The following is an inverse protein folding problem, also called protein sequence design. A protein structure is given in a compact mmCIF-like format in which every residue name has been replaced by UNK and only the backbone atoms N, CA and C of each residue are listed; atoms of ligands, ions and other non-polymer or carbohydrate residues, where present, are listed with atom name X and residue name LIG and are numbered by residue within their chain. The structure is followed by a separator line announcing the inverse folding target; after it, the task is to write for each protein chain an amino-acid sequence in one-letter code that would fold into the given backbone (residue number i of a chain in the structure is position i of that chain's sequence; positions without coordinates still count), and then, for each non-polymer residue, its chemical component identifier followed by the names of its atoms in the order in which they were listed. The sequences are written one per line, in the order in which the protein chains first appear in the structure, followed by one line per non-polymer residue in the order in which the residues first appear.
data_IF_537122800538
#
_entry.id   IF_537122800538
#
_cell.length_a   1.000
_cell.length_b   1.000
_cell.length_c   1.000
_cell.angle_alpha   90.00
_cell.angle_beta   90.00
_cell.angle_gamma   90.00
#
_symmetry.space_group_name_H-M   'P 1'
#
loop_
_entity.id
_entity.type
_entity.pdbx_description
1 polymer ?
#
# COMPACT_ATOMS: atom_id res chain seq x y z
N UNK A 1 50.02 40.36 -49.00
CA UNK A 1 49.54 38.89 -49.11
C UNK A 1 49.54 38.73 -47.68
N UNK A 2 48.40 38.69 -46.81
CA UNK A 2 47.82 38.23 -45.49
C UNK A 2 47.10 36.98 -45.69
N UNK A 3 48.06 35.59 -44.95
CA UNK A 3 47.29 34.01 -45.02
C UNK A 3 46.00 34.30 -43.57
N UNK A 4 44.98 33.86 -43.92
CA UNK A 4 44.10 33.63 -42.81
C UNK A 4 44.23 32.20 -42.20
N UNK A 5 44.89 32.41 -40.96
CA UNK A 5 45.05 30.51 -40.61
C UNK A 5 43.54 30.81 -39.67
N UNK A 6 42.11 29.64 -40.11
CA UNK A 6 41.18 28.84 -40.04
C UNK A 6 41.88 28.33 -38.61
N UNK A 7 40.86 28.60 -37.30
CA UNK A 7 41.08 27.74 -36.26
C UNK A 7 40.08 26.73 -36.38
N UNK A 8 40.10 25.56 -36.73
CA UNK A 8 39.49 24.28 -35.62
C UNK A 8 38.59 24.27 -34.22
N UNK A 9 37.71 24.53 -34.36
CA UNK A 9 36.59 24.32 -32.99
C UNK A 9 36.34 23.02 -32.98
N UNK A 10 37.05 22.15 -32.31
CA UNK A 10 36.30 20.94 -31.76
C UNK A 10 35.80 21.04 -30.95
N UNK A 11 34.15 21.32 -31.39
CA UNK A 11 33.27 21.02 -29.96
C UNK A 11 33.20 19.49 -29.92
N UNK A 12 33.92 19.11 -28.74
CA UNK A 12 33.09 18.17 -28.22
C UNK A 12 32.09 18.22 -27.54
N UNK A 13 30.91 16.75 -28.74
CA UNK A 13 29.60 17.18 -27.87
C UNK A 13 29.49 15.81 -26.74
N UNK A 14 29.55 16.06 -25.59
CA UNK A 14 29.18 15.42 -24.61
C UNK A 14 27.70 14.94 -24.57
N UNK A 15 27.58 14.10 -25.12
CA UNK A 15 25.88 12.71 -24.60
C UNK A 15 25.59 12.84 -23.52
N UNK A 16 25.18 13.33 -22.72
CA UNK A 16 24.45 13.64 -21.07
C UNK A 16 23.17 12.35 -21.79
N UNK A 17 23.51 11.12 -21.15
CA UNK A 17 22.80 10.55 -21.25
C UNK A 17 21.46 10.85 -19.84
N UNK A 18 20.27 11.40 -20.23
CA UNK A 18 19.54 11.10 -19.33
C UNK A 18 18.91 9.90 -18.62
N UNK A 19 19.23 9.71 -17.51
CA UNK A 19 19.06 8.60 -17.17
C UNK A 19 17.21 8.75 -16.32
N UNK A 20 16.67 7.91 -16.65
CA UNK A 20 14.92 8.39 -16.41
C UNK A 20 15.04 8.06 -14.82
N UNK A 21 14.07 9.69 -14.24
CA UNK A 21 14.04 9.37 -12.90
C UNK A 21 13.14 8.51 -12.55
N UNK A 22 13.60 7.60 -11.56
CA UNK A 22 13.00 6.67 -11.00
C UNK A 22 11.76 6.75 -10.95
N UNK A 23 10.64 6.41 -10.80
CA UNK A 23 9.36 6.50 -10.37
C UNK A 23 9.42 6.22 -8.87
N UNK A 24 9.02 7.11 -8.17
CA UNK A 24 8.84 7.64 -6.83
C UNK A 24 8.00 5.95 -6.54
N UNK A 25 6.91 6.05 -7.29
CA UNK A 25 5.31 5.17 -6.65
C UNK A 25 5.73 3.57 -7.00
N UNK A 26 7.37 3.29 -7.31
CA UNK A 26 7.32 2.25 -8.25
C UNK A 26 6.75 0.67 -7.11
N UNK A 27 7.06 1.00 -6.37
CA UNK A 27 6.71 -0.17 -5.03
C UNK A 27 4.87 -0.47 -4.73
N UNK A 28 4.27 0.94 -4.53
CA UNK A 28 2.85 0.92 -4.79
C UNK A 28 2.24 0.10 -5.90
N UNK A 29 2.80 0.52 -7.04
CA UNK A 29 2.55 0.54 -8.47
C UNK A 29 2.47 -0.91 -8.70
N UNK A 30 3.45 -1.77 -7.53
CA UNK A 30 4.14 -2.99 -8.41
C UNK A 30 3.61 -4.11 -7.47
N UNK A 31 3.18 -3.58 -5.77
CA UNK A 31 2.10 -4.19 -5.22
C UNK A 31 1.21 -4.34 -5.60
N UNK A 32 0.60 -3.29 -6.00
CA UNK A 32 -0.77 -3.28 -6.74
C UNK A 32 -1.13 -4.53 -7.91
N UNK A 33 -0.09 -4.50 -8.85
CA UNK A 33 -0.10 -5.28 -10.04
C UNK A 33 0.02 -6.40 -9.73
N UNK A 34 0.85 -6.61 -8.67
CA UNK A 34 0.91 -8.20 -8.08
C UNK A 34 -0.19 -8.79 -7.76
N UNK A 35 -1.01 -7.59 -6.75
CA UNK A 35 -1.82 -8.56 -5.58
C UNK A 35 -3.81 -7.67 -6.60
N UNK A 36 -3.37 -7.62 -7.58
CA UNK A 36 -4.71 -7.41 -8.62
C UNK A 36 -5.29 -8.75 -9.09
N UNK A 37 -4.25 -9.70 -8.98
CA UNK A 37 -4.30 -10.99 -9.24
C UNK A 37 -4.96 -11.87 -8.43
N UNK A 38 -6.23 -12.71 -8.86
CA UNK A 38 -7.25 -13.07 -7.51
C UNK A 38 -6.09 -14.35 -6.79
N UNK A 39 -5.48 -14.99 -7.72
CA UNK A 39 -4.96 -15.94 -6.88
C UNK A 39 -3.76 -15.54 -5.94
N UNK A 40 -3.19 -14.61 -6.39
CA UNK A 40 -2.12 -13.89 -5.30
C UNK A 40 -2.64 -13.27 -4.25
N UNK A 41 -4.16 -12.44 -4.14
CA UNK A 41 -4.43 -11.69 -3.58
C UNK A 41 -5.21 -13.13 -2.31
N UNK A 42 -5.62 -14.28 -3.26
CA UNK A 42 -5.85 -15.24 -2.44
C UNK A 42 -5.00 -15.76 -0.88
N UNK A 43 -3.62 -15.85 -1.71
CA UNK A 43 -2.87 -16.16 -0.88
C UNK A 43 -2.10 -15.33 0.06
N UNK A 44 -1.81 -14.14 -0.25
CA UNK A 44 -1.83 -13.20 0.78
C UNK A 44 -2.98 -13.80 1.69
N UNK A 45 -4.17 -13.29 1.13
CA UNK A 45 -5.48 -13.12 2.05
C UNK A 45 -5.41 -14.58 3.45
N UNK A 46 -4.50 -16.05 2.57
CA UNK A 46 -4.49 -16.93 3.19
C UNK A 46 -3.26 -16.78 4.46
N UNK A 47 -2.32 -16.26 4.14
CA UNK A 47 -1.15 -16.04 4.76
C UNK A 47 -1.02 -15.18 5.82
N UNK A 48 -2.26 -13.94 5.98
CA UNK A 48 -2.04 -12.99 6.92
C UNK A 48 -3.07 -13.67 8.15
N UNK A 49 -4.49 -13.87 7.25
CA UNK A 49 -5.57 -14.83 8.31
C UNK A 49 -4.76 -16.08 8.92
N UNK A 50 -4.31 -16.81 8.62
CA UNK A 50 -3.64 -18.10 9.07
C UNK A 50 -5.06 -18.79 8.31
N UNK A 51 -5.80 -18.94 7.05
CA UNK A 51 -6.50 -19.01 6.35
C UNK A 51 -6.16 -20.65 5.21
N UNK A 52 -7.05 -21.14 4.08
CA UNK A 52 -6.63 -22.18 3.30
C UNK A 52 -7.56 -22.30 2.49
N UNK A 53 -8.12 -21.18 2.12
CA UNK A 53 -9.34 -21.09 1.07
C UNK A 53 -8.38 -21.35 -0.31
N UNK A 54 -9.34 -22.05 -1.32
CA UNK A 54 -8.07 -23.08 -2.59
C UNK A 54 -8.90 -22.25 -3.55
N UNK A 55 -10.24 -21.53 -4.00
CA UNK A 55 -10.63 -20.95 -5.01
C UNK A 55 -10.73 -19.34 -4.83
N UNK A 56 -9.90 -18.54 -5.62
CA UNK A 56 -10.05 -17.56 -5.82
C UNK A 56 -11.04 -17.02 -6.18
N UNK A 57 -12.09 -17.24 -6.73
CA UNK A 57 -13.74 -17.24 -6.35
C UNK A 57 -14.41 -17.08 -5.44
N UNK A 58 -14.02 -17.16 -4.13
CA UNK A 58 -14.60 -16.58 -3.32
C UNK A 58 -14.30 -15.39 -2.64
N UNK A 59 -13.39 -14.89 -3.38
CA UNK A 59 -12.82 -13.37 -3.47
C UNK A 59 -14.04 -12.45 -3.81
N UNK A 60 -14.73 -11.59 -3.50
CA UNK A 60 -15.26 -10.67 -4.25
C UNK A 60 -14.48 -9.22 -4.41
N UNK A 61 -14.45 -8.82 -5.13
CA UNK A 61 -13.30 -7.83 -5.46
C UNK A 61 -14.29 -6.67 -5.20
N UNK A 62 -14.33 -5.39 -4.38
CA UNK A 62 -14.82 -4.08 -4.02
C UNK A 62 -14.06 -3.28 -4.23
N UNK A 63 -14.34 -2.71 -5.66
CA UNK A 63 -13.07 -1.68 -5.96
C UNK A 63 -13.61 -0.23 -6.07
N UNK A 64 -12.88 0.58 -5.13
CA UNK A 64 -13.17 1.83 -4.50
C UNK A 64 -12.84 2.97 -5.76
N UNK A 65 -13.11 2.45 -6.91
CA UNK A 65 -13.07 3.41 -8.18
C UNK A 65 -13.86 4.91 -8.08
N UNK A 66 -14.59 5.04 -7.30
CA UNK A 66 -15.03 6.75 -6.62
C UNK A 66 -14.58 7.46 -5.27
N UNK A 67 -13.43 7.20 -4.93
CA UNK A 67 -12.52 7.55 -4.10
C UNK A 67 -11.65 9.09 -4.99
N UNK A 68 -12.64 9.82 -5.78
CA UNK A 68 -12.03 10.75 -6.43
C UNK A 68 -12.21 12.28 -5.52
N UNK A 69 -12.86 11.58 -4.26
CA UNK A 69 -13.39 12.84 -3.17
C UNK A 69 -11.76 12.65 -2.29
N UNK A 70 -10.54 14.05 -2.39
CA UNK A 70 -9.49 14.22 -1.52
C UNK A 70 -8.55 13.43 -2.49
N UNK A 71 -8.20 12.76 -3.64
CA UNK A 71 -7.41 12.07 -4.50
C UNK A 71 -6.82 10.73 -3.55
N UNK A 72 -8.03 10.37 -2.49
CA UNK A 72 -7.03 8.96 -1.57
C UNK A 72 -7.78 7.81 -2.56
N UNK A 73 -6.80 7.03 -2.68
CA UNK A 73 -7.29 5.34 -3.22
C UNK A 73 -6.95 4.28 -2.46
N UNK A 74 -7.67 3.62 -2.28
CA UNK A 74 -6.98 2.70 -1.37
C UNK A 74 -6.81 1.40 -2.51
N UNK A 75 -5.81 0.65 -2.35
CA UNK A 75 -4.66 -0.46 -3.08
C UNK A 75 -5.90 -1.81 -3.81
N UNK A 76 -6.52 -1.75 -2.47
CA UNK A 76 -7.49 -2.99 -2.87
C UNK A 76 -8.35 -3.27 -1.79
N UNK A 77 -9.38 -3.92 -1.93
CA UNK A 77 -10.67 -3.76 -1.01
C UNK A 77 -11.68 -4.71 -1.59
N UNK A 78 -12.10 -5.87 -1.09
CA UNK A 78 -12.53 -7.17 -0.72
C UNK A 78 -12.89 -7.76 0.02
N UNK A 79 -14.28 -8.50 -0.40
CA UNK A 79 -14.90 -9.14 0.76
C UNK A 79 -14.84 -10.52 0.31
N UNK A 80 -14.62 -11.11 1.62
CA UNK A 80 -15.00 -12.92 1.78
C UNK A 80 -15.25 -13.21 2.90
N UNK A 81 -16.17 -14.76 2.80
CA UNK A 81 -17.54 -14.56 3.47
C UNK A 81 -18.75 -13.83 4.33
N UNK A 82 -18.29 -12.59 5.25
CA UNK A 82 -18.95 -11.61 5.56
C UNK A 82 -18.35 -10.41 5.70
N UNK A 83 -16.90 -10.35 5.91
CA UNK A 83 -15.92 -9.51 6.05
C UNK A 83 -15.61 -8.37 4.96
N UNK A 84 -15.36 -7.61 5.17
CA UNK A 84 -14.84 -6.61 4.35
C UNK A 84 -13.30 -6.34 4.33
N UNK A 85 -12.20 -6.56 3.86
CA UNK A 85 -10.49 -6.27 3.56
C UNK A 85 -10.87 -5.22 2.78
N UNK A 86 -9.64 -4.28 3.62
CA UNK A 86 -9.05 -2.69 3.11
C UNK A 86 -7.22 -3.15 3.06
N UNK A 87 -6.53 -3.78 2.16
CA UNK A 87 -5.45 -3.91 2.04
C UNK A 87 -4.62 -2.37 1.41
N UNK A 88 -3.79 -1.71 1.78
CA UNK A 88 -2.98 -0.88 1.94
C UNK A 88 -1.71 -1.26 1.86
N UNK A 89 -0.95 -0.80 0.70
CA UNK A 89 0.41 -0.64 0.67
C UNK A 89 0.99 0.86 1.05
N UNK A 90 1.95 0.73 2.28
CA UNK A 90 2.54 1.80 2.46
C UNK A 90 4.09 1.93 2.64
N UNK A 91 5.06 3.34 1.54
CA UNK A 91 6.46 3.27 1.35
C UNK A 91 6.24 4.26 3.08
N UNK A 92 5.71 4.47 3.67
CA UNK A 92 6.03 6.00 4.58
C UNK A 92 5.07 5.75 5.50
N UNK A 93 5.96 5.85 6.86
CA UNK A 93 5.25 5.41 7.57
C UNK A 93 4.13 6.99 8.56
N UNK A 94 2.92 7.06 8.26
CA UNK A 94 1.89 7.85 8.56
C UNK A 94 0.67 7.15 9.25
N UNK A 95 1.16 7.78 11.02
CA UNK A 95 -0.38 7.82 12.07
C UNK A 95 -1.67 8.06 11.77
N UNK A 96 -1.81 8.86 10.30
CA UNK A 96 -3.32 9.28 10.57
C UNK A 96 -3.71 7.79 9.17
N UNK A 97 -3.34 6.82 9.29
CA UNK A 97 -4.49 6.06 8.35
C UNK A 97 -5.37 5.73 9.43
N UNK A 98 -5.60 5.42 10.37
CA UNK A 98 -6.73 5.46 11.12
C UNK A 98 -7.77 5.87 10.46
N UNK A 99 -7.88 7.02 10.72
CA UNK A 99 -8.24 8.18 10.16
C UNK A 99 -8.59 8.47 8.75
N UNK A 100 -8.00 8.25 7.74
CA UNK A 100 -8.28 8.04 6.30
C UNK A 100 -8.97 6.55 6.11
N UNK A 101 -8.74 5.79 6.90
CA UNK A 101 -9.70 4.52 6.55
C UNK A 101 -11.49 4.43 7.19
N UNK A 102 -11.39 5.48 8.13
CA UNK A 102 -12.62 5.85 8.59
C UNK A 102 -13.40 5.92 7.27
N UNK A 103 -12.58 7.40 6.58
CA UNK A 103 -13.75 7.65 5.16
C UNK A 103 -14.00 6.79 4.32
N UNK A 104 -12.63 5.84 4.03
CA UNK A 104 -13.37 5.02 3.28
C UNK A 104 -14.13 3.96 3.45
N UNK A 105 -14.43 3.52 4.86
CA UNK A 105 -15.43 2.72 5.16
C UNK A 105 -16.31 3.14 4.84
N UNK A 106 -17.01 4.48 5.77
CA UNK A 106 -17.82 5.12 5.55
C UNK A 106 -18.49 5.13 4.37
N UNK A 107 -17.57 5.64 3.03
CA UNK A 107 -18.01 5.42 1.88
C UNK A 107 -18.56 4.05 1.43
N UNK A 108 -17.37 2.89 1.80
CA UNK A 108 -18.29 1.51 1.08
C UNK A 108 -19.26 1.74 1.56
N UNK A 109 -19.60 1.56 3.00
CA UNK A 109 -21.05 1.12 4.12
C UNK A 109 -21.96 2.01 2.92
N UNK A 110 -22.04 3.27 2.57
CA UNK A 110 -22.85 4.14 1.78
C UNK A 110 -23.37 3.44 0.42
N UNK A 111 -22.47 2.97 -0.19
CA UNK A 111 -23.26 1.96 -1.42
C UNK A 111 -23.77 0.43 -0.72
N UNK A 112 -23.28 -0.15 0.44
CA UNK A 112 -23.60 -1.40 0.29
C UNK A 112 -24.89 -1.41 1.07
N UNK A 113 -25.46 -0.43 1.82
CA UNK A 113 -26.50 -0.17 2.65
C UNK A 113 -27.87 0.57 1.64
N UNK A 114 -28.72 0.32 1.70
CA UNK A 114 -29.82 1.04 0.95
C UNK A 114 -30.70 1.88 2.28
N UNK A 115 -30.13 3.35 1.77
CA UNK A 115 -30.42 4.58 2.32
C UNK A 115 -31.67 4.33 3.18
N UNK A 116 -32.87 3.94 2.75
CA UNK A 116 -34.36 3.65 2.77
C UNK A 116 -34.79 2.92 4.07
N UNK A 117 -33.73 1.80 3.35
CA UNK A 117 -34.04 0.82 4.78
C UNK A 117 -33.41 0.93 6.52
N UNK A 118 -32.39 2.04 6.53
CA UNK A 118 -32.03 2.95 7.70
C UNK A 118 -32.75 3.86 8.69
N UNK A 119 -33.91 3.71 8.03
CA UNK A 119 -34.57 4.23 9.09
C UNK A 119 -36.22 3.80 9.50
N UNK A 120 -35.75 2.19 8.74
CA UNK A 120 -36.75 0.91 9.04
C UNK A 120 -36.40 0.63 10.87
N UNK A 121 -37.12 -0.43 11.47
CA UNK A 121 -37.22 -1.20 12.39
C UNK A 121 -36.25 -2.22 12.50
N UNK A 122 -36.02 -2.61 10.98
CA UNK A 122 -34.99 -3.94 10.96
C UNK A 122 -33.21 -3.61 10.98
N UNK A 123 -32.86 -3.93 11.75
CA UNK A 123 -31.47 -4.20 11.58
C UNK A 123 -30.66 -3.96 10.45
N UNK A 124 -29.74 -3.14 9.64
CA UNK A 124 -29.62 -3.75 8.96
C UNK A 124 -28.05 -4.33 8.85
N UNK A 125 -27.82 -5.57 8.33
CA UNK A 125 -26.27 -6.18 8.23
C UNK A 125 -25.56 -5.46 7.64
N UNK A 126 -23.70 -5.18 7.62
CA UNK A 126 -23.13 -4.81 6.97
C UNK A 126 -21.72 -5.87 7.05
N UNK A 127 -20.87 -5.69 5.92
CA UNK A 127 -19.54 -6.80 6.60
C UNK A 127 -19.12 -6.01 7.50
N UNK A 128 -18.17 -7.17 8.15
CA UNK A 128 -17.06 -6.09 8.96
C UNK A 128 -15.90 -6.01 8.39
N UNK A 129 -15.46 -4.63 8.75
CA UNK A 129 -14.45 -4.42 8.17
C UNK A 129 -12.79 -4.99 8.87
N UNK A 130 -12.14 -4.72 7.97
CA UNK A 130 -10.75 -5.53 8.59
C UNK A 130 -9.52 -4.67 7.67
N UNK A 131 -8.75 -3.59 8.17
CA UNK A 131 -7.84 -2.84 8.11
C UNK A 131 -6.42 -2.88 8.01
N UNK A 132 -5.88 -3.68 6.96
CA UNK A 132 -4.35 -4.12 7.05
C UNK A 132 -3.46 -3.33 6.33
N UNK A 133 -2.30 -2.60 6.71
CA UNK A 133 -1.28 -1.97 6.13
C UNK A 133 -0.11 -2.89 5.78
N UNK A 134 0.58 -2.79 4.61
CA UNK A 134 1.35 -3.24 4.23
C UNK A 134 2.76 -2.72 4.07
N UNK A 135 3.50 -2.18 5.58
CA UNK A 135 4.47 -1.15 5.56
C UNK A 135 5.88 -1.68 4.89
N UNK A 136 6.56 -0.98 3.89
CA UNK A 136 7.30 -1.12 3.28
C UNK A 136 8.02 -0.01 3.11
N UNK A 137 8.37 0.75 4.11
CA UNK A 137 9.12 2.00 4.08
C UNK A 137 10.36 1.59 4.76
N UNK A 138 11.59 2.98 4.90
CA UNK A 138 12.93 2.93 5.84
C UNK A 138 12.46 3.27 7.42
N UNK A 139 11.70 3.78 7.60
CA UNK A 139 11.49 4.22 9.51
C UNK A 139 11.44 2.53 9.94
N UNK A 140 11.94 2.35 11.05
CA UNK A 140 12.68 0.93 11.88
C UNK A 140 10.79 1.07 12.40
N UNK A 141 10.37 -0.39 11.92
CA UNK A 141 9.10 -0.67 13.09
C UNK A 141 9.27 -2.16 12.81
N UNK A 142 8.42 -2.95 13.92
CA UNK A 142 8.80 -4.17 14.91
C UNK A 142 7.52 -4.96 13.18
N UNK A 143 7.64 -6.35 13.46
CA UNK A 143 6.88 -6.83 12.16
C UNK A 143 5.71 -6.68 12.24
N UNK A 144 4.88 -6.18 13.26
CA UNK A 144 3.85 -5.89 13.84
C UNK A 144 2.98 -4.45 14.53
N UNK A 145 2.61 -3.69 14.00
CA UNK A 145 2.17 -2.62 14.97
C UNK A 145 0.76 -2.62 14.64
N UNK A 146 0.07 -1.60 15.87
CA UNK A 146 -1.25 -0.80 15.56
C UNK A 146 -1.36 0.21 15.76
N UNK A 147 -2.05 0.56 14.94
CA UNK A 147 -2.52 2.21 14.93
C UNK A 147 -3.96 1.96 15.17
N UNK A 148 -4.64 3.56 16.09
CA UNK A 148 -5.74 3.27 16.87
C UNK A 148 -6.05 4.71 16.75
N UNK A 149 -7.33 4.85 15.88
CA UNK A 149 -7.95 6.11 15.48
C UNK A 149 -8.46 7.14 16.58
N UNK A 150 -8.04 6.81 17.83
CA UNK A 150 -8.39 7.19 19.22
C UNK A 150 -7.14 8.33 19.47
N UNK A 151 -5.78 7.55 18.91
CA UNK A 151 -4.75 8.35 19.61
C UNK A 151 -5.23 9.53 18.69
N UNK A 152 -5.47 9.98 17.64
CA UNK A 152 -5.85 11.41 16.96
C UNK A 152 -7.21 12.45 17.54
N UNK A 153 -7.33 11.92 18.50
CA UNK A 153 -8.63 12.59 19.27
C UNK A 153 -7.94 13.68 20.52
N UNK A 154 -8.35 14.62 20.10
CA UNK A 154 -7.40 15.80 21.48
C UNK A 154 -7.92 15.81 22.49
N UNK A 155 -9.13 15.36 23.40
CA UNK A 155 -9.72 15.52 24.42
C UNK A 155 -9.99 14.33 24.76
N UNK A 156 -9.04 12.68 24.69
CA UNK A 156 -10.13 11.76 24.89
C UNK A 156 -10.11 11.57 26.23
N UNK A 157 -11.50 11.37 27.10
CA UNK A 157 -11.78 10.65 28.28
C UNK A 157 -12.48 9.60 28.74
N UNK A 158 -11.57 8.82 29.23
CA UNK A 158 -12.08 7.38 29.20
C UNK A 158 -12.22 6.67 27.76
N UNK A 159 -12.68 5.62 27.99
CA UNK A 159 -12.76 4.65 26.40
C UNK A 159 -13.28 5.15 25.28
N UNK A 160 -12.91 5.12 24.22
CA UNK A 160 -13.13 6.34 22.87
C UNK A 160 -14.69 5.43 22.75
N UNK A 161 -15.65 6.67 22.22
CA UNK A 161 -17.23 5.73 21.65
C UNK A 161 -17.29 5.24 20.39
N UNK A 162 -15.79 5.38 19.87
CA UNK A 162 -15.38 5.32 17.97
C UNK A 162 -14.14 5.04 17.82
N UNK A 163 -14.07 3.56 17.83
CA UNK A 163 -12.45 3.10 17.50
C UNK A 163 -12.64 2.65 16.40
N UNK A 164 -11.69 2.51 15.72
CA UNK A 164 -10.89 1.78 14.42
C UNK A 164 -9.12 1.50 14.38
N UNK A 165 -9.11 0.04 14.27
CA UNK A 165 -7.50 -0.09 14.71
C UNK A 165 -6.86 -0.85 13.32
N UNK A 166 -6.02 -0.34 12.68
CA UNK A 166 -5.49 -0.55 11.58
C UNK A 166 -4.14 -1.22 12.15
N UNK A 167 -4.21 -3.00 11.17
CA UNK A 167 -2.71 -3.94 11.52
C UNK A 167 -1.89 -3.35 10.76
N UNK A 168 -0.21 -2.99 10.86
CA UNK A 168 0.52 -2.89 10.21
C UNK A 168 1.43 -3.51 10.07
N UNK A 169 1.84 -4.74 8.64
CA UNK A 169 2.74 -4.99 9.11
C UNK A 169 3.81 -4.61 8.08
N UNK A 170 5.25 -5.40 8.96
CA UNK A 170 6.51 -4.36 8.13
C UNK A 170 6.44 -5.59 6.96
N UNK A 171 6.50 -5.39 5.91
CA UNK A 171 6.82 -6.29 4.62
C UNK A 171 8.49 -6.30 4.39
N UNK A 172 9.15 -5.58 4.72
CA UNK A 172 10.64 -5.54 4.37
C UNK A 172 11.31 -6.74 4.04
N UNK A 173 12.53 -6.68 3.77
CA UNK A 173 13.02 -8.38 4.07
C UNK A 173 13.76 -8.65 5.60
N UNK A 174 13.81 -9.67 5.57
CA UNK A 174 13.69 -10.02 7.27
C UNK A 174 12.84 -9.87 8.10
N UNK A 175 11.81 -9.40 8.05
CA UNK A 175 10.53 -9.06 8.85
C UNK A 175 9.50 -10.09 8.15
N UNK A 176 8.59 -10.52 9.54
CA UNK A 176 7.22 -11.64 9.33
C UNK A 176 7.43 -12.58 8.75
N UNK A 177 8.40 -13.22 8.77
CA UNK A 177 9.72 -14.64 8.19
C UNK A 177 8.21 -15.80 7.98
N UNK A 178 6.64 -16.21 8.86
CA UNK A 178 5.95 -16.72 9.20
C UNK A 178 4.91 -16.77 7.81
N UNK A 179 4.83 -15.09 7.62
CA UNK A 179 4.02 -14.53 6.49
C UNK A 179 4.38 -14.81 5.16
N UNK A 180 6.27 -14.26 5.42
CA UNK A 180 6.84 -14.65 4.09
C UNK A 180 7.06 -15.80 3.17
N UNK A 181 6.86 -16.86 4.63
CA UNK A 181 6.83 -18.08 3.78
C UNK A 181 5.22 -18.81 3.24
N UNK A 182 4.92 -18.35 4.14
CA UNK A 182 2.73 -18.77 3.25
C UNK A 182 2.17 -17.89 2.15
N UNK A 183 3.40 -16.73 1.69
CA UNK A 183 2.76 -16.15 0.60
C UNK A 183 4.01 -15.68 -0.39
N UNK A 184 4.55 -16.38 -1.49
CA UNK A 184 5.63 -16.33 -2.33
C UNK A 184 5.51 -15.23 -2.61
N UNK A 185 4.62 -14.80 -3.18
CA UNK A 185 4.61 -13.39 -4.33
C UNK A 185 5.11 -12.02 -3.29
N UNK A 186 4.78 -12.41 -2.36
CA UNK A 186 4.96 -11.01 -1.30
C UNK A 186 6.35 -11.54 -0.80
N UNK A 187 6.88 -12.43 -0.65
CA UNK A 187 8.35 -12.73 -0.16
C UNK A 187 9.62 -12.42 -1.27
N UNK A 188 8.96 -12.34 -2.37
CA UNK A 188 9.67 -12.20 -3.90
C UNK A 188 9.50 -10.53 -3.96
N UNK A 189 8.26 -9.74 -4.13
CA UNK A 189 8.09 -8.27 -3.67
C UNK A 189 9.22 -7.75 -2.67
N UNK A 190 9.31 -8.06 -1.67
CA UNK A 190 9.84 -8.10 -0.21
C UNK A 190 11.77 -7.47 -1.12
N UNK A 191 11.96 -9.08 -1.81
CA UNK A 191 13.29 -8.86 -2.02
C UNK A 191 13.50 -8.31 -3.38
N UNK A 192 12.59 -8.08 -4.19
CA UNK A 192 12.89 -6.82 -5.32
C UNK A 192 12.95 -5.62 -4.51
N UNK A 193 12.34 -5.44 -3.88
CA UNK A 193 12.25 -4.06 -2.87
C UNK A 193 13.61 -3.52 -2.30
N UNK A 194 14.17 -4.53 -1.78
CA UNK A 194 15.47 -4.93 -0.91
C UNK A 194 16.64 -4.47 -2.13
N UNK A 195 16.46 -5.01 -3.13
CA UNK A 195 17.60 -5.57 -4.10
C UNK A 195 18.10 -3.86 -5.25
N UNK A 196 16.56 -3.06 -5.33
CA UNK A 196 16.39 -2.28 -5.87
C UNK A 196 16.87 -0.70 -5.17
N UNK A 197 16.50 -0.77 -3.69
CA UNK A 197 16.95 0.20 -2.67
C UNK A 197 18.68 -0.08 -2.72
N UNK A 198 19.04 -1.62 -2.48
CA UNK A 198 20.66 -1.48 -2.89
C UNK A 198 21.21 -1.27 -3.93
N UNK A 199 20.69 -1.22 -4.96
CA UNK A 199 21.81 -0.55 -5.98
C UNK A 199 21.25 0.91 -6.23
N UNK A 200 20.12 1.30 -5.45
CA UNK A 200 20.25 2.57 -5.54
C UNK A 200 20.89 3.47 -4.96
N UNK A 201 21.07 2.83 -3.59
CA UNK A 201 22.55 3.35 -3.07
C UNK A 201 23.74 3.26 -3.41
N UNK A 202 24.07 2.58 -4.31
CA UNK A 202 25.00 1.98 -4.40
C UNK A 202 25.60 3.15 -6.24
N UNK A 203 24.71 3.58 -6.57
CA UNK A 203 24.36 4.03 -7.64
C UNK A 203 24.80 5.58 -7.31
N UNK A 204 24.42 6.01 -6.10
CA UNK A 204 24.30 7.57 -5.69
C UNK A 204 25.76 7.63 -4.70
N UNK A 205 26.35 6.44 -4.32
CA UNK A 205 27.36 6.38 -3.66
C UNK A 205 29.06 6.82 -4.67
N UNK A 206 28.25 6.33 -6.13
CA UNK A 206 29.18 6.65 -7.35
C UNK A 206 29.38 7.80 -7.91
N UNK A 207 28.46 8.73 -7.39
CA UNK A 207 28.08 10.18 -8.06
C UNK A 207 28.71 10.58 -7.36
N UNK A 208 28.96 10.36 -5.94
CA UNK A 208 29.56 11.53 -5.21
C UNK A 208 31.30 11.40 -4.80
N UNK A 209 31.72 10.66 -5.87
CA UNK A 209 33.01 10.50 -6.01
C UNK A 209 34.06 11.27 -7.40
#
# INVERSE_FOLDING_TARGET
MAKRKRKLQNTKKTFTVKVPAANRNYKDTVFRMLFSNRKNLLSLYNAVNQRDYKNPDDLEIVTLENAIYMGMKNDLAFIIDTNLYLYEHQSTYNPNIPLRDLFYISNEYQKLVDKKSLYSSTLQKIPAPNFIEFYNGSTILSDCTELKLSSAFENLSGEPKLELTVTVLNVNEGHNAELMQHCSTLKEYAQYVARVRHYAANMLSLIHI
#
